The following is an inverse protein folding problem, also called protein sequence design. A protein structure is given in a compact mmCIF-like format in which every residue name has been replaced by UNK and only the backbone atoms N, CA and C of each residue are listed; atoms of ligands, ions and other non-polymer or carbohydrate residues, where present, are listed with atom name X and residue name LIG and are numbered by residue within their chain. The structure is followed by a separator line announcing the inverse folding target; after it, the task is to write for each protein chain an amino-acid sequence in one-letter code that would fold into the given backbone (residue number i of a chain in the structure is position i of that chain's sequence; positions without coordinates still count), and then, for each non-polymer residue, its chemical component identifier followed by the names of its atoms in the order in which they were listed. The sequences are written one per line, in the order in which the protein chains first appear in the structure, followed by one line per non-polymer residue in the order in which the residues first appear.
data_IF_617339695926
#
_entry.id   IF_617339695926
#
_cell.length_a   1.000
_cell.length_b   1.000
_cell.length_c   1.000
_cell.angle_alpha   90.00
_cell.angle_beta   90.00
_cell.angle_gamma   90.00
#
_symmetry.space_group_name_H-M   'P 1'
#
loop_
_entity.id
_entity.type
_entity.pdbx_description
1 polymer ?
#
# COMPACT_ATOMS: atom_id res chain seq x y z
N UNK A 1 -16.20 -2.34 9.41
CA UNK A 1 -15.94 -1.62 8.09
C UNK A 1 -14.52 -1.97 7.79
N UNK A 2 -14.42 -1.94 6.71
CA UNK A 2 -12.89 -2.28 5.90
C UNK A 2 -12.03 -0.59 5.05
N UNK A 3 -11.39 -0.33 5.50
CA UNK A 3 -10.65 1.34 4.97
C UNK A 3 -9.71 0.91 3.37
N UNK A 4 -9.83 1.61 2.49
CA UNK A 4 -9.04 0.73 1.32
C UNK A 4 -8.38 2.84 0.99
N UNK A 5 -7.16 2.48 0.54
CA UNK A 5 -6.66 3.49 0.23
C UNK A 5 -5.84 3.18 -1.08
N UNK A 6 -6.19 4.15 -1.95
CA UNK A 6 -4.97 4.31 -3.12
C UNK A 6 -4.21 5.69 -3.14
N UNK A 7 -3.24 5.73 -3.64
CA UNK A 7 -2.58 7.35 -3.95
C UNK A 7 -3.21 7.96 -5.52
N UNK A 8 -3.58 7.11 -6.25
CA UNK A 8 -3.91 7.72 -7.94
C UNK A 8 -5.43 7.43 -7.71
N UNK A 9 -6.15 8.10 -8.38
CA UNK A 9 -7.86 7.73 -9.00
C UNK A 9 -7.85 6.62 -9.67
N UNK A 10 -7.19 6.38 -10.53
CA UNK A 10 -6.59 5.25 -11.18
C UNK A 10 -6.75 3.68 -10.53
N UNK A 11 -6.32 3.66 -8.66
CA UNK A 11 -6.24 2.46 -8.08
C UNK A 11 -7.15 2.46 -7.46
N UNK A 12 -8.00 3.37 -7.04
CA UNK A 12 -9.21 2.99 -6.45
C UNK A 12 -10.72 3.29 -7.07
N UNK A 13 -10.49 3.87 -8.59
CA UNK A 13 -11.61 4.40 -8.93
C UNK A 13 -12.97 2.92 -9.51
N UNK A 14 -12.23 1.73 -9.93
CA UNK A 14 -13.11 0.63 -10.54
C UNK A 14 -13.49 0.07 -8.88
N UNK A 15 -12.40 -0.15 -7.47
CA UNK A 15 -13.71 -0.22 -6.15
C UNK A 15 -14.51 0.51 -5.72
N UNK A 16 -14.58 2.30 -6.03
CA UNK A 16 -15.76 3.25 -5.69
C UNK A 16 -16.44 3.00 -6.90
N UNK A 17 -16.22 2.42 -8.20
CA UNK A 17 -17.59 2.12 -8.87
C UNK A 17 -18.35 0.85 -8.66
N UNK A 18 -17.79 -0.41 -8.10
CA UNK A 18 -18.54 -1.64 -7.62
C UNK A 18 -18.78 -1.38 -5.89
N UNK A 19 -18.88 0.11 -5.64
CA UNK A 19 -19.71 -0.03 -4.45
C UNK A 19 -20.99 0.19 -4.48
N UNK A 20 -21.54 -0.19 -3.50
CA UNK A 20 -23.40 0.49 -3.30
C UNK A 20 -23.52 0.85 -2.31
N UNK A 21 -24.62 1.74 -1.76
CA UNK A 21 -24.74 2.32 -0.95
C UNK A 21 -24.15 3.43 -0.42
N UNK A 22 -23.60 3.71 -1.66
CA UNK A 22 -22.27 5.35 -1.57
C UNK A 22 -23.21 6.09 -0.92
N UNK A 23 -22.43 6.64 0.15
CA UNK A 23 -22.25 7.95 0.54
C UNK A 23 -20.47 8.94 -0.07
N UNK A 24 -20.83 10.24 0.22
CA UNK A 24 -19.06 11.16 -0.12
C UNK A 24 -19.54 11.94 0.91
N UNK A 25 -18.10 12.12 1.45
CA UNK A 25 -17.69 13.37 2.55
C UNK A 25 -16.37 13.84 2.21
N UNK A 26 -16.10 15.33 1.75
CA UNK A 26 -14.75 15.43 2.13
C UNK A 26 -14.10 16.03 2.81
N UNK A 27 -12.85 15.73 3.27
CA UNK A 27 -12.68 16.66 4.53
C UNK A 27 -11.22 17.07 4.05
N UNK A 28 -10.52 17.74 4.80
CA UNK A 28 -9.61 18.40 4.29
C UNK A 28 -8.89 18.25 2.69
N UNK A 29 -9.73 18.33 2.05
CA UNK A 29 -9.54 17.81 0.52
C UNK A 29 -9.59 16.95 0.14
N UNK A 30 -9.69 15.80 1.40
CA UNK A 30 -9.69 14.19 0.61
C UNK A 30 -11.08 13.95 0.39
N UNK A 31 -11.92 13.40 0.00
CA UNK A 31 -13.21 12.60 -0.65
C UNK A 31 -12.98 11.55 -0.45
N UNK A 32 -13.80 10.52 0.58
CA UNK A 32 -13.92 9.71 1.29
C UNK A 32 -15.14 9.25 0.85
N UNK A 33 -15.31 7.99 0.22
CA UNK A 33 -16.34 7.24 -0.39
C UNK A 33 -16.84 6.01 0.55
N UNK A 34 -18.07 6.30 1.49
CA UNK A 34 -18.39 5.26 2.43
C UNK A 34 -19.65 3.95 1.61
N UNK A 35 -19.34 3.07 1.77
CA UNK A 35 -20.67 2.37 1.17
C UNK A 35 -20.50 0.74 1.40
N UNK A 36 -21.01 -0.05 0.31
CA UNK A 36 -21.01 -1.45 0.90
C UNK A 36 -19.71 -2.32 -0.57
N UNK A 37 -18.42 -3.28 -0.56
CA UNK A 37 -18.10 -3.39 -1.99
C UNK A 37 -18.24 -5.08 -1.21
N UNK A 38 -19.43 -5.70 -2.17
CA UNK A 38 -19.86 -7.03 -2.19
C UNK A 38 -20.16 -7.14 -0.56
N UNK A 39 -21.55 -6.64 -0.77
CA UNK A 39 -21.58 -6.42 1.42
C UNK A 39 -21.33 -6.41 2.45
N UNK A 40 -19.73 -5.70 1.98
CA UNK A 40 -19.00 -5.57 3.00
C UNK A 40 -18.88 -4.08 3.36
N UNK A 41 -19.22 -3.75 4.52
CA UNK A 41 -19.10 -2.30 5.07
C UNK A 41 -17.52 -1.39 4.75
N UNK A 42 -17.68 -0.42 3.76
CA UNK A 42 -16.12 0.26 3.03
C UNK A 42 -16.53 1.16 3.15
N UNK A 43 -14.87 2.04 3.42
CA UNK A 43 -14.49 3.53 2.95
C UNK A 43 -13.48 3.40 1.98
N UNK A 44 -13.40 4.13 1.25
CA UNK A 44 -12.55 4.00 -0.02
C UNK A 44 -11.87 5.62 -0.22
N UNK A 45 -11.09 5.95 -0.55
CA UNK A 45 -10.39 7.51 -0.70
C UNK A 45 -9.19 7.16 -1.75
N UNK A 46 -8.68 8.40 -2.19
CA UNK A 46 -8.01 8.83 -2.81
C UNK A 46 -7.16 9.72 -2.32
N UNK A 47 -5.65 9.07 -1.81
CA UNK A 47 -4.66 9.92 -0.73
C UNK A 47 -4.30 11.06 -1.54
N UNK A 48 -3.13 10.72 -2.81
CA UNK A 48 -2.54 11.50 -3.12
C UNK A 48 -1.30 11.14 -3.06
N UNK A 49 0.21 11.33 -3.82
CA UNK A 49 0.95 10.40 -3.85
C UNK A 49 2.06 10.93 -2.63
N UNK A 50 2.75 10.21 -2.35
CA UNK A 50 3.94 10.30 -1.05
C UNK A 50 3.44 10.10 -0.02
N UNK A 51 3.85 9.97 1.07
CA UNK A 51 4.31 9.63 2.61
C UNK A 51 3.32 10.51 3.45
N UNK A 52 3.20 11.88 3.32
CA UNK A 52 2.33 13.39 3.88
C UNK A 52 1.09 12.90 3.73
N UNK A 53 0.76 12.73 2.10
CA UNK A 53 -0.87 12.26 2.20
C UNK A 53 -1.36 11.43 2.72
N UNK A 54 -0.57 10.39 2.23
CA UNK A 54 -0.81 9.02 2.05
C UNK A 54 -1.48 9.06 4.15
N UNK A 55 -0.30 9.50 5.11
CA UNK A 55 -0.43 9.45 6.92
C UNK A 55 -1.80 10.42 6.73
N UNK A 56 -1.88 11.55 6.03
CA UNK A 56 -2.99 12.34 6.43
C UNK A 56 -4.28 11.63 6.22
N UNK A 57 -4.77 11.47 4.92
CA UNK A 57 -5.61 10.23 4.43
C UNK A 57 -5.61 8.83 5.33
N UNK A 58 -5.14 8.10 6.00
CA UNK A 58 -5.21 7.28 6.75
C UNK A 58 -5.77 7.74 8.33
N UNK A 59 -4.99 8.66 8.90
CA UNK A 59 -5.26 9.58 9.93
C UNK A 59 -6.68 9.86 10.38
N UNK A 60 -7.25 10.47 9.23
CA UNK A 60 -8.65 11.19 8.93
C UNK A 60 -9.18 9.65 9.00
N UNK A 61 -9.23 8.49 8.13
CA UNK A 61 -10.12 7.92 7.58
C UNK A 61 -10.41 7.04 8.98
N UNK A 62 -9.15 7.18 10.02
CA UNK A 62 -9.01 6.19 11.38
C UNK A 62 -9.91 6.95 11.95
N UNK A 63 -10.15 8.03 12.35
CA UNK A 63 -10.67 8.97 13.29
C UNK A 63 -12.26 9.00 12.84
N UNK A 64 -12.60 9.31 11.67
CA UNK A 64 -13.61 9.76 11.35
C UNK A 64 -14.38 7.96 10.47
N UNK A 65 -14.33 7.23 10.84
CA UNK A 65 -14.71 6.37 9.86
C UNK A 65 -14.37 4.93 11.18
N UNK A 66 -13.25 5.18 11.55
CA UNK A 66 -12.85 3.40 12.88
C UNK A 66 -12.69 2.28 11.87
N UNK A 67 -12.34 2.10 10.98
CA UNK A 67 -12.39 1.04 10.07
C UNK A 67 -11.55 -0.30 11.24
N UNK A 68 -11.57 -1.30 11.27
CA UNK A 68 -10.93 -2.32 11.98
C UNK A 68 -9.99 -3.03 11.05
N UNK A 69 -9.62 -2.53 9.73
CA UNK A 69 -8.26 -2.52 8.92
C UNK A 69 -8.33 -1.57 7.94
N UNK A 70 -7.56 -1.32 7.32
CA UNK A 70 -6.76 -0.71 6.15
C UNK A 70 -6.41 -1.42 5.17
N UNK A 71 -6.16 -1.20 4.08
CA UNK A 71 -5.94 -2.06 2.82
C UNK A 71 -5.19 -0.80 1.97
N UNK A 72 -3.86 -0.76 1.79
CA UNK A 72 -3.36 -0.04 1.01
C UNK A 72 -3.20 -0.85 -0.96
N UNK A 73 -3.70 -0.34 -1.52
CA UNK A 73 -3.55 -0.58 -2.65
C UNK A 73 -3.15 0.28 -4.43
N UNK A 74 -2.09 -0.07 -4.90
CA UNK A 74 -1.78 0.73 -5.73
C UNK A 74 -0.58 -0.25 -6.68
N UNK A 75 0.25 0.27 -7.74
CA UNK A 75 1.50 -0.29 -8.14
C UNK A 75 2.33 0.30 -7.31
N UNK A 76 3.95 -0.67 -7.69
CA UNK A 76 4.55 -1.02 -6.91
C UNK A 76 5.90 -1.01 -8.14
N UNK A 77 6.92 -0.95 -7.85
CA UNK A 77 8.48 -1.18 -8.26
C UNK A 77 8.52 -2.44 -7.75
N UNK A 78 8.50 -3.94 -8.62
CA UNK A 78 8.98 -4.72 -8.45
C UNK A 78 10.30 -5.10 -8.44
N UNK A 79 11.40 -5.80 -7.61
CA UNK A 79 12.47 -5.51 -7.71
C UNK A 79 13.07 -7.21 -7.48
N UNK A 80 11.80 -8.09 -6.86
CA UNK A 80 12.45 -9.31 -6.51
C UNK A 80 12.84 -9.99 -8.14
N UNK A 81 13.73 -11.48 -7.36
CA UNK A 81 13.77 -11.78 -8.86
C UNK A 81 12.50 -13.19 -9.04
N UNK A 82 12.10 -12.83 -10.29
CA UNK A 82 10.75 -13.46 -10.83
C UNK A 82 9.68 -12.59 -10.69
N UNK A 83 9.73 -11.64 -10.33
CA UNK A 83 8.29 -10.71 -10.24
C UNK A 83 8.56 -9.82 -11.36
N UNK A 84 7.21 -9.96 -11.87
CA UNK A 84 6.30 -9.61 -13.31
C UNK A 84 5.76 -8.32 -13.50
N UNK A 85 5.51 -7.86 -14.69
CA UNK A 85 4.11 -7.10 -14.44
C UNK A 85 3.13 -7.73 -14.26
N UNK A 86 2.49 -6.85 -13.65
CA UNK A 86 0.77 -7.58 -12.78
C UNK A 86 0.76 -8.90 -12.51
N UNK A 87 2.18 -9.27 -11.66
CA UNK A 87 2.22 -10.02 -10.54
C UNK A 87 1.49 -8.96 -9.15
N UNK A 88 1.33 -9.79 -8.20
CA UNK A 88 0.86 -9.37 -6.94
C UNK A 88 2.18 -9.44 -6.07
N UNK A 89 2.04 -8.31 -5.65
CA UNK A 89 3.12 -8.64 -4.34
C UNK A 89 2.36 -8.14 -2.65
N UNK A 90 2.03 -8.96 -1.80
CA UNK A 90 1.48 -8.74 -0.55
C UNK A 90 2.51 -8.48 0.52
N UNK A 91 2.49 -7.71 1.19
CA UNK A 91 3.47 -6.94 2.33
C UNK A 91 3.65 -7.83 3.61
N UNK A 92 4.94 -8.56 3.74
CA UNK A 92 5.28 -8.89 5.47
C UNK A 92 5.02 -7.98 6.15
N UNK A 93 6.00 -6.92 5.65
CA UNK A 93 5.82 -5.70 6.35
C UNK A 93 6.36 -4.72 5.53
N UNK A 94 6.43 -3.40 5.97
CA UNK A 94 6.94 -2.16 5.29
C UNK A 94 8.19 -1.51 5.87
N UNK A 95 9.18 -0.57 5.30
CA UNK A 95 10.01 0.07 5.35
C UNK A 95 9.83 1.36 5.13
N UNK A 96 10.28 2.39 5.77
CA UNK A 96 10.77 3.82 4.97
C UNK A 96 12.35 3.83 4.98
N UNK A 97 12.09 3.67 3.50
CA UNK A 97 13.96 3.36 3.12
C UNK A 97 14.44 5.10 3.18
N UNK A 98 14.11 6.08 2.96
CA UNK A 98 14.44 7.45 3.01
C UNK A 98 14.21 8.22 4.45
N UNK A 99 14.09 7.18 5.56
CA UNK A 99 13.96 7.60 6.85
C UNK A 99 15.43 7.29 6.66
N UNK A 100 16.22 8.51 7.42
CA UNK A 100 17.71 8.42 7.90
C UNK A 100 17.93 9.03 8.93
N UNK A 101 17.89 8.50 9.92
CA UNK A 101 18.63 9.39 11.30
C UNK A 101 20.33 8.96 11.29
N UNK A 102 21.18 8.55 10.55
CA UNK A 102 22.25 7.72 10.81
C UNK A 102 23.27 8.40 11.13
N UNK A 103 23.36 10.05 10.84
CA UNK A 103 24.39 10.85 11.86
C UNK A 103 24.00 11.01 13.03
N UNK A 104 22.97 10.45 13.85
CA UNK A 104 22.58 10.49 15.01
C UNK A 104 22.95 9.26 15.72
N UNK A 105 23.59 8.41 14.44
CA UNK A 105 24.03 7.00 15.49
C UNK A 105 22.54 5.76 14.87
N UNK A 106 21.52 6.03 14.31
CA UNK A 106 20.22 5.36 14.13
C UNK A 106 20.71 4.48 12.92
N UNK A 107 20.62 3.35 12.61
CA UNK A 107 20.15 2.31 11.12
C UNK A 107 19.21 3.25 10.26
N UNK A 108 19.55 3.15 9.09
CA UNK A 108 18.84 3.78 8.55
C UNK A 108 17.41 3.03 8.62
N UNK A 109 16.01 3.53 8.06
CA UNK A 109 14.95 3.39 8.09
C UNK A 109 14.23 3.42 9.36
N UNK A 110 14.91 3.35 10.41
CA UNK A 110 14.50 3.49 12.04
C UNK A 110 13.59 4.55 12.42
N UNK A 111 12.61 4.53 12.79
CA UNK A 111 11.57 5.19 13.16
C UNK A 111 11.71 5.31 14.88
N UNK A 112 12.29 6.87 15.12
CA UNK A 112 12.25 6.81 16.71
C UNK A 112 11.18 6.67 17.59
N UNK A 113 9.61 7.35 16.70
CA UNK A 113 8.67 7.15 17.54
C UNK A 113 7.83 6.05 17.34
N UNK A 114 8.40 4.96 17.11
CA UNK A 114 7.70 3.35 17.10
C UNK A 114 8.81 2.39 17.45
N UNK A 115 9.91 2.97 17.97
CA UNK A 115 11.03 2.04 17.74
C UNK A 115 11.20 1.22 16.73
N UNK A 116 11.19 0.98 15.58
CA UNK A 116 11.10 0.36 14.70
C UNK A 116 11.76 0.89 13.06
N UNK A 117 12.53 -0.39 12.41
CA UNK A 117 12.57 -0.24 11.43
C UNK A 117 11.52 -0.91 10.08
N UNK A 118 11.16 -2.42 10.81
CA UNK A 118 9.95 -2.69 10.08
C UNK A 118 8.59 -2.48 10.43
N UNK A 119 7.62 -1.87 9.98
CA UNK A 119 6.36 -2.43 10.55
C UNK A 119 5.39 -3.56 10.26
N UNK A 120 5.02 -4.49 10.89
CA UNK A 120 4.69 -5.79 10.46
C UNK A 120 3.19 -5.32 10.26
N UNK A 121 2.67 -5.63 8.98
CA UNK A 121 1.55 -6.44 8.30
C UNK A 121 0.75 -7.42 9.19
N UNK A 122 -0.53 -7.37 8.60
CA UNK A 122 -1.23 -8.27 9.12
C UNK A 122 -1.26 -9.68 8.68
N UNK A 123 -0.77 -10.96 9.10
CA UNK A 123 -0.16 -12.52 8.50
C UNK A 123 -1.45 -12.58 8.40
N UNK A 124 -2.71 -12.80 9.04
CA UNK A 124 -4.14 -13.02 8.67
C UNK A 124 -5.03 -12.40 7.53
N UNK A 125 -4.98 -11.42 7.57
CA UNK A 125 -5.68 -11.04 5.92
C UNK A 125 -4.10 -10.72 5.10
N UNK A 126 -3.12 -11.40 5.00
CA UNK A 126 -1.98 -11.60 4.30
C UNK A 126 -2.33 -13.03 3.45
N UNK A 127 -2.91 -13.47 4.55
CA UNK A 127 -2.94 -15.49 3.92
C UNK A 127 -5.00 -15.08 3.18
N UNK A 128 -5.66 -14.41 3.82
CA UNK A 128 -6.68 -14.28 2.84
C UNK A 128 -6.41 -13.47 1.52
N UNK A 129 -5.87 -12.62 1.63
CA UNK A 129 -5.30 -11.83 -0.14
C UNK A 129 -4.53 -13.08 -0.64
N UNK A 130 -3.51 -13.83 -0.53
CA UNK A 130 -2.75 -14.70 -0.95
C UNK A 130 -4.03 -15.54 -1.77
N UNK A 131 -4.53 -16.39 -0.86
CA UNK A 131 -5.53 -17.31 -1.31
C UNK A 131 -6.53 -16.33 -2.42
N UNK A 132 -7.35 -15.00 -2.17
CA UNK A 132 -7.46 -14.39 -3.32
C UNK A 132 -6.72 -14.30 -4.52
N UNK A 133 -5.69 -13.95 -4.59
CA UNK A 133 -4.59 -13.42 -5.39
C UNK A 133 -4.52 -14.81 -6.35
N UNK A 134 -4.21 -16.03 -5.47
CA UNK A 134 -4.23 -17.43 -6.13
C UNK A 134 -4.91 -17.86 -6.99
N UNK A 135 -6.22 -17.52 -6.65
CA UNK A 135 -7.68 -17.84 -7.64
C UNK A 135 -7.74 -17.32 -8.72
N UNK A 136 -6.82 -16.50 -8.76
CA UNK A 136 -6.98 -15.78 -10.49
C UNK A 136 -5.64 -16.24 -11.50
N UNK A 137 -6.21 -16.95 -12.34
CA UNK A 137 -5.61 -17.66 -13.30
C UNK A 137 -4.62 -16.51 -14.22
N UNK A 138 -3.14 -16.73 -14.17
CA UNK A 138 -2.33 -16.16 -14.97
C UNK A 138 -1.65 -15.00 -13.98
N UNK A 139 -2.18 -14.59 -12.72
CA UNK A 139 -1.29 -14.02 -11.74
C UNK A 139 -0.46 -14.94 -11.09
N UNK A 140 0.50 -13.95 -10.55
CA UNK A 140 1.48 -14.49 -9.32
C UNK A 140 1.74 -13.63 -8.65
N UNK A 141 1.38 -14.28 -6.82
CA UNK A 141 1.79 -13.57 -5.78
C UNK A 141 2.43 -14.07 -5.28
N UNK A 142 3.38 -12.83 -5.15
CA UNK A 142 4.54 -12.56 -3.90
C UNK A 142 4.40 -12.15 -2.20
N UNK A 143 5.37 -12.40 -1.95
CA UNK A 143 5.61 -12.21 -0.54
C UNK A 143 6.58 -11.58 -0.28
N UNK A 144 6.69 -10.42 0.69
CA UNK A 144 8.01 -9.70 1.13
C UNK A 144 8.01 -8.39 1.89
N UNK A 145 9.11 -8.02 1.81
CA UNK A 145 9.27 -6.00 2.76
C UNK A 145 9.37 -5.62 1.36
N UNK A 146 8.25 -4.34 1.79
CA UNK A 146 8.22 -3.13 0.20
C UNK A 146 9.05 -2.15 0.89
N UNK A 147 9.40 -1.46 0.60
CA UNK A 147 10.08 -0.21 0.68
C UNK A 147 9.71 0.93 0.12
N UNK A 148 9.09 2.03 1.41
CA UNK A 148 8.62 3.38 0.66
C UNK A 148 9.47 4.29 1.19
N UNK A 149 9.18 5.35 0.07
CA UNK A 149 9.73 6.99 0.42
C UNK A 149 9.33 7.30 -0.62
N UNK A 150 9.53 9.04 -0.17
CA UNK A 150 9.01 10.18 -1.07
C UNK A 150 9.81 10.56 -2.39
N UNK A 151 10.24 9.17 -3.05
CA UNK A 151 11.11 9.12 -3.91
C UNK A 151 10.56 8.12 -5.76
N UNK A 152 10.44 8.39 -6.89
CA UNK A 152 10.37 7.40 -7.93
C UNK A 152 11.20 7.04 -7.87
N UNK A 153 11.51 5.45 -7.54
CA UNK A 153 13.21 4.53 -7.57
C UNK A 153 12.90 3.84 -9.11
N UNK A 154 13.12 4.95 -10.13
CA UNK A 154 13.63 4.43 -11.67
C UNK A 154 14.67 3.61 -12.03
N UNK A 155 16.19 4.14 -10.95
CA UNK A 155 17.37 3.26 -11.30
C UNK A 155 17.37 1.76 -11.05
N UNK A 156 17.94 1.25 -11.68
CA UNK A 156 18.67 -0.58 -10.94
C UNK A 156 19.63 -0.29 -10.32
N UNK A 157 20.35 1.05 -10.17
CA UNK A 157 21.25 1.12 -8.74
C UNK A 157 21.09 1.45 -7.40
N UNK A 158 19.49 1.95 -7.55
CA UNK A 158 18.65 2.38 -6.61
C UNK A 158 17.66 1.18 -6.28
N UNK A 159 17.04 0.17 -6.94
CA UNK A 159 16.46 -0.87 -6.71
C UNK A 159 17.23 -1.90 -5.99
N UNK A 160 18.65 -1.77 -6.22
CA UNK A 160 19.76 -3.20 -5.89
C UNK A 160 19.44 -2.73 -4.52
N UNK A 161 19.61 -1.21 -4.04
CA UNK A 161 20.24 -1.14 -2.85
C UNK A 161 19.46 -1.38 -1.61
N UNK A 162 18.15 -0.84 -1.88
CA UNK A 162 16.98 -1.22 -1.29
C UNK A 162 17.16 -3.10 -1.23
N UNK A 163 17.19 -3.43 -2.20
CA UNK A 163 16.97 -4.80 -1.95
C UNK A 163 18.18 -5.23 -0.98
N UNK A 164 19.65 -4.74 -1.07
CA UNK A 164 20.59 -4.96 -0.63
C UNK A 164 20.37 -4.57 1.08
N UNK A 165 19.87 -3.28 1.19
CA UNK A 165 19.64 -2.73 2.93
C UNK A 165 18.61 -3.01 3.56
N UNK A 166 17.55 -3.49 3.26
CA UNK A 166 16.23 -4.04 3.35
C UNK A 166 15.86 -5.23 3.17
N UNK A 167 16.20 -5.95 2.43
CA UNK A 167 15.17 -7.23 1.46
C UNK A 167 14.34 -6.63 0.84
N UNK A 168 13.77 -5.93 0.19
CA UNK A 168 13.02 -5.44 0.02
C UNK A 168 12.54 -5.82 -1.70
N UNK A 169 11.14 -6.20 -1.73
CA UNK A 169 11.00 -6.76 -3.07
C UNK A 169 10.28 -6.20 -4.44
N UNK A 170 9.78 -4.83 -3.35
CA UNK A 170 9.22 -4.09 -4.22
C UNK A 170 9.38 -2.70 -3.24
N UNK A 171 9.16 -1.55 -4.07
CA UNK A 171 9.18 -0.21 -3.56
C UNK A 171 7.80 0.50 -4.33
N UNK A 172 7.54 1.64 -3.31
CA UNK A 172 6.59 2.43 -3.07
C UNK A 172 6.29 3.74 -2.40
N UNK A 173 5.62 4.41 -2.50
CA UNK A 173 5.46 5.71 -2.01
C UNK A 173 4.25 5.81 -0.73
N UNK A 174 3.57 5.11 -0.38
CA UNK A 174 2.92 5.43 0.51
C UNK A 174 2.57 4.16 1.76
N UNK A 175 2.77 3.18 1.57
CA UNK A 175 2.85 1.89 2.57
C UNK A 175 3.33 2.17 3.95
N UNK A 176 4.73 2.56 3.88
CA UNK A 176 5.45 2.96 5.71
C UNK A 176 4.34 3.42 6.06
N UNK A 177 4.04 4.74 5.28
CA UNK A 177 3.16 5.88 6.62
C UNK A 177 1.92 5.34 6.87
N UNK A 178 1.18 4.96 6.14
CA UNK A 178 0.01 4.62 6.38
C UNK A 178 0.25 3.14 7.68
N UNK A 179 1.13 2.55 7.29
CA UNK A 179 1.16 1.37 8.69
C UNK A 179 2.16 1.87 9.38
N UNK A 180 2.62 3.12 9.54
CA UNK A 180 3.10 3.85 10.67
C UNK A 180 1.83 4.44 11.72
N UNK A 181 0.98 4.82 11.11
CA UNK A 181 -0.67 5.68 11.57
C UNK A 181 -0.85 3.79 12.79
N UNK A 182 -1.06 3.11 12.17
CA UNK A 182 -1.50 2.27 12.88
C UNK A 182 -0.83 1.24 13.31
N UNK A 183 0.60 1.44 13.98
CA UNK A 183 1.38 0.96 14.87
C UNK A 183 0.85 1.85 16.35
N UNK A 184 0.34 3.00 15.87
CA UNK A 184 -0.14 4.13 17.33
C UNK A 184 -1.62 3.27 18.02
N UNK A 185 -2.11 2.47 16.96
CA UNK A 185 -3.56 1.97 17.01
C UNK A 185 -3.95 0.58 16.20
N UNK A 186 -4.34 0.20 16.71
CA UNK A 186 -4.60 -1.81 16.80
C UNK A 186 -5.15 -1.76 15.28
N UNK A 187 -5.04 -1.12 14.34
CA UNK A 187 -5.19 -0.80 13.11
C UNK A 187 -4.44 -2.11 12.05
N UNK A 188 -4.96 -2.77 10.91
CA UNK A 188 -4.24 -3.37 10.25
C UNK A 188 -4.01 -3.37 9.09
N UNK A 189 -2.88 -3.04 8.39
CA UNK A 189 -1.93 -2.87 7.12
C UNK A 189 -2.18 -4.06 6.09
N UNK A 190 -1.84 -3.95 5.22
CA UNK A 190 -1.89 -5.21 3.93
C UNK A 190 -1.43 -4.44 2.60
N UNK A 191 -1.81 -4.81 1.74
CA UNK A 191 -1.91 -5.28 0.25
C UNK A 191 -1.01 -3.81 -0.82
N UNK A 192 -0.01 -4.69 -1.57
CA UNK A 192 0.44 -3.96 -2.48
C UNK A 192 0.15 -4.56 -3.66
N UNK A 193 -0.14 -3.93 -5.32
CA UNK A 193 -0.09 -4.20 -6.70
C UNK A 193 0.90 -4.09 -6.97
N UNK A 194 2.13 -5.31 -7.87
CA UNK A 194 3.50 -4.35 -8.13
C UNK A 194 2.63 -4.26 -9.43
N UNK A 195 3.07 -2.93 -10.25
CA UNK A 195 3.76 -2.72 -11.35
C UNK A 195 4.56 -2.21 -11.41
N UNK A 196 5.16 -3.51 -12.83
CA UNK A 196 6.88 -3.03 -13.59
C UNK A 196 6.24 -1.42 -14.27
N UNK A 197 6.93 -0.55 -13.78
CA UNK A 197 7.03 0.81 -14.71
C UNK A 197 7.56 0.61 -16.24
N UNK A 198 7.20 0.00 -17.26
CA UNK A 198 7.82 0.25 -18.45
C UNK A 198 8.61 1.91 -18.63
N UNK A 199 9.30 1.83 -19.08
CA UNK A 199 10.36 3.72 -19.14
C UNK A 199 9.02 4.15 -20.85
N UNK A 200 7.43 3.97 -20.67
CA UNK A 200 7.17 3.32 -21.94
C UNK A 200 5.73 4.29 -21.37
N UNK A 201 5.14 5.15 -22.49
CA UNK A 201 3.80 5.92 -21.79
C UNK A 201 2.78 5.04 -21.62
N UNK A 202 1.64 5.04 -20.36
CA UNK A 202 0.68 4.25 -19.63
C UNK A 202 -0.37 4.77 -21.19
N UNK A 203 0.09 3.14 -21.68
CA UNK A 203 -1.48 3.15 -22.36
C UNK A 203 -2.40 1.82 -21.49
N UNK A 204 -3.46 2.24 -20.73
CA UNK A 204 -4.30 1.23 -20.18
C UNK A 204 -3.75 -0.06 -19.48
N UNK A 205 -4.44 0.82 -17.76
CA UNK A 205 -3.69 -0.38 -17.24
C UNK A 205 -5.06 -1.79 -17.10
N UNK A 206 -4.66 -3.05 -16.92
CA UNK A 206 -5.94 -4.08 -17.43
C UNK A 206 -5.53 -4.31 -15.52
N UNK A 207 -6.90 -3.92 -14.68
CA UNK A 207 -7.29 -3.93 -13.55
C UNK A 207 -7.91 -5.53 -13.75
N UNK A 208 -7.50 -6.41 -12.53
CA UNK A 208 -8.03 -7.49 -11.76
C UNK A 208 -8.66 -7.33 -10.58
N UNK A 209 -9.87 -6.90 -10.64
CA UNK A 209 -10.79 -6.94 -9.34
C UNK A 209 -10.43 -7.76 -8.50
N UNK A 210 -10.19 -8.08 -7.54
CA UNK A 210 -10.10 -9.40 -7.02
C UNK A 210 -11.31 -9.72 -5.91
N UNK A 211 -12.31 -10.44 -6.39
CA UNK A 211 -13.41 -10.95 -4.99
C UNK A 211 -12.89 -11.08 -3.92
N UNK A 212 -13.77 -10.35 -2.73
CA UNK A 212 -13.08 -10.39 -1.68
C UNK A 212 -14.32 -11.69 -0.66
#
# INVERSE_FOLDING_TARGET
MIGLIGAMTVEVELIKGSMTEKREETISGITFVQGKLEGVDCVAAVSGIGKVNAAMCAQTMILRYHPRLIINTGVAGGMGKGIKISDIVVADSVVQHDMDTSDLGDPKGFISGIDRIQIPCDEELNDKVRAAAGAVEGLACHQGIIATGDQFVGSKDKLNRLMEEFGAVACEMEGGSIGQDRSATSTRCPLQWCGQFPTMPMTTPTWTILNF
#
